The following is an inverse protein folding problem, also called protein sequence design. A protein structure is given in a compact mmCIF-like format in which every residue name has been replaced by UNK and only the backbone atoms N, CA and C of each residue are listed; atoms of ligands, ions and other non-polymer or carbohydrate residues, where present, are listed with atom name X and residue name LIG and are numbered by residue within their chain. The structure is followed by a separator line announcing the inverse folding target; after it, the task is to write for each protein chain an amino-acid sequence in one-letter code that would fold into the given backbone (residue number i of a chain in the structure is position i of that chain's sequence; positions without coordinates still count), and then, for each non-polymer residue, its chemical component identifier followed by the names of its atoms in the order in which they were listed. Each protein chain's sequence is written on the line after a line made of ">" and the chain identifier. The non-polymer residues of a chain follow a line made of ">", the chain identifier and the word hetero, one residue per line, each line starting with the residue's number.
data_IF_358808810048
#
_entry.id   IF_358808810048
#
_cell.length_a   1.000
_cell.length_b   1.000
_cell.length_c   1.000
_cell.angle_alpha   90.00
_cell.angle_beta   90.00
_cell.angle_gamma   90.00
#
_symmetry.space_group_name_H-M   'P 1'
#
loop_
_entity.id
_entity.type
_entity.pdbx_description
1 polymer ?
#
# COMPACT_ATOMS: atom_id res chain seq x y z
N UNK A 1 19.11 24.97 -11.84
CA UNK A 1 17.88 23.44 -11.96
C UNK A 1 17.08 24.12 -13.18
N UNK A 2 16.95 23.22 -13.83
CA UNK A 2 15.90 23.36 -14.96
C UNK A 2 14.50 23.59 -14.20
N UNK A 3 13.71 24.57 -14.67
CA UNK A 3 12.12 24.27 -14.03
C UNK A 3 11.54 22.87 -14.31
N UNK A 4 11.74 22.34 -15.61
CA UNK A 4 11.38 20.89 -15.46
C UNK A 4 11.77 19.54 -14.16
N UNK A 5 13.01 20.16 -14.07
CA UNK A 5 13.27 19.55 -12.67
C UNK A 5 13.02 19.70 -11.40
N UNK A 6 12.49 20.77 -11.24
CA UNK A 6 11.43 21.45 -9.73
C UNK A 6 10.46 21.04 -10.05
N UNK A 7 9.99 20.54 -11.16
CA UNK A 7 8.50 20.37 -11.87
C UNK A 7 8.48 18.88 -11.28
N UNK A 8 9.36 18.04 -11.66
CA UNK A 8 8.97 16.73 -11.27
C UNK A 8 9.52 16.45 -9.78
N UNK A 9 10.51 16.92 -9.15
CA UNK A 9 10.47 16.89 -7.68
C UNK A 9 9.02 17.40 -7.26
N UNK A 10 8.33 18.37 -7.28
CA UNK A 10 7.43 19.24 -7.06
C UNK A 10 6.06 17.82 -6.66
N UNK A 11 6.12 16.93 -7.99
CA UNK A 11 5.13 15.99 -8.34
C UNK A 11 5.72 14.78 -7.00
N UNK A 12 6.76 14.66 -7.10
CA UNK A 12 7.27 13.45 -6.70
C UNK A 12 7.01 13.84 -4.71
N UNK A 13 7.17 14.93 -4.14
CA UNK A 13 6.70 15.58 -3.14
C UNK A 13 5.09 15.46 -3.03
N UNK A 14 4.43 15.81 -3.62
CA UNK A 14 3.10 16.13 -3.68
C UNK A 14 2.51 14.15 -3.61
N UNK A 15 3.28 12.95 -4.02
CA UNK A 15 2.68 11.93 -4.38
C UNK A 15 3.10 11.02 -2.51
N UNK A 16 4.55 11.38 -2.61
CA UNK A 16 4.96 11.12 -1.09
C UNK A 16 4.29 11.43 0.10
N UNK A 17 3.18 13.17 0.10
CA UNK A 17 2.77 12.89 1.05
C UNK A 17 1.10 12.27 0.63
N UNK A 18 0.84 12.24 -0.27
CA UNK A 18 -0.59 11.69 -0.12
C UNK A 18 -0.48 10.11 -0.12
N UNK A 19 0.72 9.45 -0.36
CA UNK A 19 1.22 7.90 -0.39
C UNK A 19 1.37 8.12 1.68
N UNK A 20 1.74 9.04 2.35
CA UNK A 20 2.66 9.10 3.65
C UNK A 20 1.14 9.15 4.71
N UNK A 21 0.16 10.28 4.13
CA UNK A 21 -0.54 10.96 4.49
C UNK A 21 -2.00 9.61 5.29
N UNK A 22 -2.08 8.66 3.80
CA UNK A 22 -3.29 7.52 3.95
C UNK A 22 -2.38 6.50 4.71
N UNK A 23 -1.20 5.85 4.78
CA UNK A 23 -0.63 5.11 5.44
C UNK A 23 -0.80 5.60 6.63
N UNK A 24 -0.18 6.87 6.95
CA UNK A 24 -0.11 6.79 8.73
C UNK A 24 -2.02 7.04 9.45
N UNK A 25 -2.71 7.58 8.35
CA UNK A 25 -4.05 7.47 8.58
C UNK A 25 -5.04 6.18 8.72
N UNK A 26 -4.51 4.84 7.88
CA UNK A 26 -5.04 3.38 8.29
C UNK A 26 -4.18 2.89 9.54
N UNK A 27 -2.94 3.15 9.81
CA UNK A 27 -2.64 3.26 11.01
C UNK A 27 -2.67 3.61 12.33
N UNK A 28 -2.73 4.69 12.05
CA UNK A 28 -3.85 5.85 13.58
C UNK A 28 -4.83 5.07 13.66
N UNK A 29 -5.62 4.67 12.30
CA UNK A 29 -7.24 4.30 12.74
C UNK A 29 -6.88 2.69 13.61
N UNK A 30 -6.26 1.95 13.02
CA UNK A 30 -5.52 0.58 13.93
C UNK A 30 -5.79 0.44 15.21
N UNK A 31 -4.29 1.53 15.68
CA UNK A 31 -3.82 2.40 16.61
C UNK A 31 -4.93 2.28 18.01
N UNK A 32 -6.27 2.92 17.28
CA UNK A 32 -7.04 3.99 18.17
C UNK A 32 -8.16 2.37 18.12
N UNK A 33 -8.45 1.90 17.13
CA UNK A 33 -9.39 0.44 17.60
C UNK A 33 -9.06 -0.42 18.35
N UNK A 34 -7.18 -0.57 18.33
CA UNK A 34 -6.77 -1.81 19.18
C UNK A 34 -7.00 -0.79 21.05
N UNK A 35 -6.61 0.38 21.06
CA UNK A 35 -7.09 1.14 22.51
C UNK A 35 -8.46 1.03 23.06
N UNK A 36 -9.52 0.67 22.06
CA UNK A 36 -10.82 0.78 22.43
C UNK A 36 -11.13 -0.53 22.44
N UNK A 37 -10.82 -1.51 21.47
CA UNK A 37 -11.39 -2.86 21.99
C UNK A 37 -10.82 -3.88 22.67
N UNK A 38 -9.57 -4.06 22.73
CA UNK A 38 -8.38 -3.86 23.84
C UNK A 38 -8.13 -5.47 22.95
N UNK A 39 -8.27 -5.62 21.52
CA UNK A 39 -7.98 -6.73 20.36
C UNK A 39 -6.30 -6.35 19.87
N UNK A 40 -5.64 -7.13 19.95
CA UNK A 40 -4.17 -7.06 19.35
C UNK A 40 -4.18 -6.57 18.02
N UNK A 41 -4.05 -5.26 17.92
CA UNK A 41 -3.35 -4.63 16.63
C UNK A 41 -3.09 -5.57 15.35
N UNK A 42 -3.72 -5.79 14.12
CA UNK A 42 -2.83 -6.64 13.17
C UNK A 42 -1.34 -6.39 12.75
N UNK A 43 -0.81 -7.42 12.24
CA UNK A 43 0.75 -6.94 11.89
C UNK A 43 0.52 -5.63 10.85
N UNK A 44 -0.47 -5.37 9.82
CA UNK A 44 -0.43 -4.32 9.10
C UNK A 44 -0.33 -3.00 9.78
N UNK A 45 -1.12 -3.12 11.16
CA UNK A 45 -1.10 -1.76 11.85
C UNK A 45 0.46 -0.91 11.68
N UNK A 46 0.85 -1.59 12.80
CA UNK A 46 2.79 -1.06 12.67
C UNK A 46 3.13 -0.80 11.28
N UNK A 47 2.84 -2.18 10.05
CA UNK A 47 3.53 -1.55 8.56
C UNK A 47 3.45 -0.69 8.36
N UNK A 48 1.65 -0.28 8.56
CA UNK A 48 1.33 1.51 7.83
C UNK A 48 1.77 2.34 8.84
N UNK A 49 2.15 2.39 10.14
CA UNK A 49 2.53 3.53 10.66
C UNK A 49 4.64 3.19 10.40
N UNK A 50 5.01 2.73 10.20
CA UNK A 50 6.32 2.60 9.86
C UNK A 50 6.26 2.94 8.29
N UNK A 51 5.92 2.47 7.18
CA UNK A 51 5.70 2.83 6.48
C UNK A 51 5.54 4.32 6.04
N UNK A 52 4.61 4.84 6.04
CA UNK A 52 4.12 6.37 6.55
C UNK A 52 5.48 7.18 6.37
N UNK A 53 6.37 6.63 8.10
CA UNK A 53 7.03 7.43 8.83
C UNK A 53 8.41 7.63 7.42
N UNK A 54 8.18 6.30 7.15
CA UNK A 54 9.71 5.83 6.02
C UNK A 54 9.37 6.50 5.00
N UNK A 55 8.30 7.10 4.52
CA UNK A 55 8.10 8.13 3.57
C UNK A 55 8.57 9.87 4.05
N UNK A 56 7.78 9.88 5.08
CA UNK A 56 8.16 11.35 5.56
C UNK A 56 9.61 11.66 5.90
N UNK A 57 10.48 10.71 6.65
CA UNK A 57 11.61 10.33 6.51
C UNK A 57 12.49 10.22 5.55
N UNK A 58 12.17 9.87 4.48
CA UNK A 58 12.60 9.92 3.40
C UNK A 58 12.60 11.39 2.75
N UNK A 59 11.48 11.83 2.53
CA UNK A 59 11.48 13.36 2.29
C UNK A 59 12.31 14.16 3.15
N UNK A 60 12.59 14.34 4.52
CA UNK A 60 13.02 15.22 5.14
C UNK A 60 14.68 15.08 5.24
N UNK A 61 14.95 13.50 4.83
CA UNK A 61 16.51 13.16 4.59
C UNK A 61 17.15 14.15 3.45
N UNK A 62 15.94 13.62 1.67
CA UNK A 62 16.61 14.58 1.15
C UNK A 62 16.50 15.91 0.83
N UNK A 63 15.52 16.49 1.71
CA UNK A 63 15.48 18.02 2.13
C UNK A 63 17.22 18.48 2.70
N UNK A 64 17.65 17.77 3.79
CA UNK A 64 18.63 18.02 4.77
C UNK A 64 20.05 17.96 3.75
N UNK A 65 19.91 16.48 3.09
CA UNK A 65 21.39 16.08 2.52
C UNK A 65 21.15 15.71 1.31
N UNK A 66 21.70 16.64 0.35
CA UNK A 66 21.27 16.69 -1.16
C UNK A 66 22.19 15.70 -1.80
N UNK A 67 23.44 15.38 -0.68
CA UNK A 67 24.32 14.40 -1.29
C UNK A 67 23.93 12.69 -1.04
N UNK A 68 22.79 12.62 -0.51
CA UNK A 68 21.69 11.21 -0.44
C UNK A 68 20.56 10.85 -1.49
N UNK A 69 20.13 11.94 -2.38
CA UNK A 69 19.18 11.94 -3.48
C UNK A 69 19.17 10.80 -3.86
N UNK A 70 20.45 9.79 -4.64
CA UNK A 70 19.69 8.87 -5.46
C UNK A 70 19.56 7.65 -4.36
N UNK A 71 20.39 7.25 -3.55
CA UNK A 71 20.04 6.16 -2.59
C UNK A 71 18.71 6.27 -2.03
N UNK A 72 17.99 7.18 -1.88
CA UNK A 72 16.87 8.06 -1.43
C UNK A 72 16.13 7.49 -2.31
N UNK A 73 16.13 7.94 -3.40
CA UNK A 73 15.34 7.94 -4.56
C UNK A 73 15.15 6.03 -4.99
N UNK A 74 16.20 5.19 -4.85
CA UNK A 74 16.59 4.31 -5.17
C UNK A 74 15.46 3.38 -4.17
N UNK A 75 15.90 3.59 -2.76
CA UNK A 75 15.21 2.84 -1.88
C UNK A 75 13.75 3.03 -1.55
N UNK A 76 13.40 4.13 -2.19
CA UNK A 76 11.71 4.89 -2.46
C UNK A 76 11.39 4.12 -3.01
N UNK A 77 11.67 3.81 -4.49
CA UNK A 77 11.10 3.20 -5.54
C UNK A 77 10.76 1.29 -5.40
N UNK A 78 12.10 0.62 -4.56
CA UNK A 78 11.77 -0.10 -3.88
C UNK A 78 10.73 -0.31 -2.88
N UNK A 79 10.69 0.59 -2.14
CA UNK A 79 9.56 0.53 -1.07
C UNK A 79 7.82 0.63 -1.86
N UNK A 80 7.76 1.46 -2.55
CA UNK A 80 6.56 1.46 -3.48
C UNK A 80 6.46 0.09 -4.09
N UNK A 81 7.39 -0.54 -4.76
CA UNK A 81 7.30 -1.51 -5.73
C UNK A 81 6.98 -2.87 -4.54
N UNK A 82 7.46 -2.41 -3.21
CA UNK A 82 6.89 -3.93 -2.50
C UNK A 82 5.61 -3.47 -1.71
N UNK A 83 5.08 -2.38 -1.59
CA UNK A 83 3.60 -1.42 -1.13
C UNK A 83 2.81 -2.23 -2.49
N UNK A 84 3.10 -2.16 -3.32
CA UNK A 84 2.13 -2.55 -4.67
C UNK A 84 1.59 -3.90 -5.07
N UNK A 85 3.25 -4.61 -4.49
CA UNK A 85 3.27 -6.26 -4.49
C UNK A 85 2.66 -7.15 -3.25
N UNK A 86 2.94 -6.02 -2.29
CA UNK A 86 2.08 -6.59 -1.19
C UNK A 86 0.14 -6.01 -0.99
N UNK A 87 0.35 -5.49 -1.75
CA UNK A 87 -1.73 -5.57 -1.98
C UNK A 87 -1.71 -6.31 -2.62
N UNK A 88 -0.72 -6.60 -4.05
CA UNK A 88 -1.73 -7.35 -5.12
C UNK A 88 -1.24 -8.48 -4.27
N UNK A 89 -0.13 -9.58 -3.29
CA UNK A 89 -0.43 -10.42 -2.81
C UNK A 89 -1.53 -10.41 -1.60
N UNK A 90 -2.04 -9.77 -0.76
CA UNK A 90 -3.25 -9.73 0.31
C UNK A 90 -4.29 -10.13 -0.57
N UNK A 91 -4.62 -9.14 -1.36
CA UNK A 91 -6.04 -9.12 -2.05
C UNK A 91 -6.30 -10.39 -3.44
N UNK A 92 -5.16 -10.79 -4.13
CA UNK A 92 -5.18 -12.12 -5.07
C UNK A 92 -4.83 -13.33 -4.76
N UNK A 93 -2.94 -13.55 -4.11
CA UNK A 93 -2.53 -14.49 -4.16
C UNK A 93 -2.40 -15.28 -2.43
N UNK A 94 -2.57 -14.44 -1.53
CA UNK A 94 -2.63 -15.00 -0.22
C UNK A 94 -1.10 -15.12 0.37
N UNK A 95 -0.44 -15.77 -0.84
CA UNK A 95 0.95 -16.35 -0.26
C UNK A 95 2.26 -15.47 1.20
N UNK A 96 1.49 -14.29 1.39
CA UNK A 96 1.87 -13.52 2.59
C UNK A 96 0.97 -14.49 3.86
N UNK A 97 -0.26 -14.42 3.34
CA UNK A 97 -0.94 -14.92 4.92
C UNK A 97 -0.76 -16.00 4.82
N UNK A 98 -0.74 -17.63 3.98
CA UNK A 98 -0.09 -18.90 3.85
C UNK A 98 0.96 -19.16 4.92
N UNK A 99 2.02 -18.15 4.25
CA UNK A 99 3.28 -18.18 4.98
C UNK A 99 3.61 -17.75 6.56
N UNK A 100 2.96 -16.63 6.81
CA UNK A 100 3.20 -16.49 8.20
C UNK A 100 1.72 -16.91 9.15
N UNK A 101 1.53 -17.87 8.41
CA UNK A 101 0.29 -19.10 9.31
C UNK A 101 -0.87 -17.71 9.85
N UNK A 102 -1.19 -16.77 9.14
CA UNK A 102 -2.00 -15.35 9.87
C UNK A 102 -3.25 -16.18 8.66
N UNK A 103 -4.10 -17.43 8.71
CA UNK A 103 -5.30 -17.46 8.03
C UNK A 103 -6.31 -16.96 8.50
N UNK A 104 -6.31 -16.18 9.90
CA UNK A 104 -7.74 -16.01 10.19
C UNK A 104 -7.79 -14.15 10.65
N UNK A 105 -7.27 -13.41 9.90
CA UNK A 105 -6.71 -12.06 10.27
C UNK A 105 -8.06 -11.41 9.26
N UNK A 106 -9.07 -11.87 9.34
CA UNK A 106 -9.87 -10.77 8.59
C UNK A 106 -10.26 -10.88 7.24
N UNK A 107 -10.55 -12.40 6.67
CA UNK A 107 -11.25 -12.91 5.73
C UNK A 107 -12.76 -13.30 6.51
N UNK A 108 -13.63 -12.34 6.60
CA UNK A 108 -14.95 -12.77 7.53
C UNK A 108 -15.99 -13.11 5.65
N UNK A 109 -15.68 -13.79 5.35
CA UNK A 109 -16.46 -14.48 4.50
C UNK A 109 -17.58 -14.88 4.96
N UNK A 110 -18.89 -13.71 4.91
CA UNK A 110 -19.78 -14.38 5.99
C UNK A 110 -20.77 -15.37 6.12
N UNK A 111 -20.05 -16.42 6.54
CA UNK A 111 -20.64 -17.78 6.62
C UNK A 111 -21.27 -17.50 8.33
N UNK A 112 -22.33 -16.70 7.94
CA UNK A 112 -23.33 -16.76 8.79
C UNK A 112 -24.14 -17.80 8.72
N UNK A 113 -23.65 -19.17 9.91
CA UNK A 113 -24.12 -19.90 9.97
C UNK A 113 -25.81 -20.01 10.86
N UNK A 114 -26.56 -19.75 9.84
CA UNK A 114 -27.82 -20.08 9.91
C UNK A 114 -28.44 -21.60 8.97
N UNK A 115 -28.36 -22.11 10.00
CA UNK A 115 -28.82 -23.48 9.59
C UNK A 115 -30.64 -22.88 9.05
N UNK A 116 -30.71 -23.40 7.83
CA UNK A 116 -32.12 -23.41 7.53
C UNK A 116 -32.36 -24.57 5.79
N UNK A 117 -32.95 -25.45 5.94
CA UNK A 117 -32.45 -26.22 4.95
C UNK A 117 -33.15 -25.93 3.21
N UNK A 118 -32.55 -26.57 2.98
CA UNK A 118 -32.94 -27.04 1.55
C UNK A 118 -33.06 -25.79 0.43
N UNK A 119 -31.84 -25.56 -0.59
CA UNK A 119 -32.68 -25.07 -2.01
C UNK A 119 -31.22 -25.61 -2.52
N UNK A 120 -30.97 -26.77 -3.68
CA UNK A 120 -29.47 -26.56 -4.53
C UNK A 120 -29.51 -25.78 -5.19
N UNK A 121 -28.76 -24.73 -4.92
CA UNK A 121 -27.88 -23.90 -5.70
C UNK A 121 -27.09 -23.95 -6.42
N UNK A 122 -26.77 -24.34 -7.47
CA UNK A 122 -25.36 -24.51 -8.03
C UNK A 122 -24.47 -23.29 -8.25
N UNK A 123 -23.78 -23.22 -7.64
CA UNK A 123 -22.65 -22.19 -6.87
C UNK A 123 -22.07 -22.48 -8.08
N UNK A 124 -22.12 -22.30 -9.31
CA UNK A 124 -20.84 -22.28 -10.13
C UNK A 124 -19.53 -21.26 -9.60
N UNK A 125 -18.79 -21.89 -8.85
CA UNK A 125 -16.98 -21.14 -8.82
C UNK A 125 -17.10 -20.51 -9.72
N UNK A 126 -17.34 -19.23 -9.79
CA UNK A 126 -16.60 -18.21 -10.84
C UNK A 126 -15.73 -18.00 -10.26
N UNK A 127 -14.70 -18.73 -10.83
CA UNK A 127 -13.29 -18.62 -11.04
C UNK A 127 -12.73 -17.20 -11.56
N UNK A 128 -13.25 -16.15 -10.83
CA UNK A 128 -12.97 -14.85 -11.29
C UNK A 128 -11.68 -14.66 -11.53
N UNK A 129 -11.21 -14.20 -12.27
CA UNK A 129 -9.67 -14.15 -12.86
C UNK A 129 -8.89 -13.07 -11.64
N UNK A 130 -8.20 -13.24 -10.86
CA UNK A 130 -7.35 -12.79 -10.01
C UNK A 130 -7.26 -11.55 -10.06
N UNK A 131 -7.02 -10.75 -11.18
CA UNK A 131 -6.81 -9.42 -12.13
C UNK A 131 -8.38 -8.81 -11.84
N UNK A 132 -9.54 -9.65 -11.58
CA UNK A 132 -10.68 -8.90 -11.88
C UNK A 132 -10.96 -8.49 -10.34
N UNK A 133 -11.03 -9.49 -9.14
CA UNK A 133 -11.13 -9.06 -8.12
C UNK A 133 -10.37 -8.16 -7.72
N UNK A 134 -9.03 -7.42 -7.80
CA UNK A 134 -8.24 -6.74 -7.33
C UNK A 134 -8.83 -5.19 -8.32
N UNK A 135 -9.32 -5.43 -9.76
CA UNK A 135 -9.88 -4.70 -9.90
C UNK A 135 -11.44 -4.11 -8.98
N UNK A 136 -11.80 -4.54 -9.08
CA UNK A 136 -12.80 -4.37 -7.91
C UNK A 136 -12.77 -4.13 -7.09
N UNK A 137 -11.99 -4.42 -5.94
CA UNK A 137 -11.65 -3.90 -4.75
C UNK A 137 -11.11 -2.67 -4.95
N UNK A 138 -10.18 -2.16 -6.07
CA UNK A 138 -9.35 -1.10 -5.95
C UNK A 138 -11.04 -0.60 -6.79
N UNK A 139 -11.77 -0.43 -7.31
CA UNK A 139 -12.73 0.34 -7.62
C UNK A 139 -13.91 0.62 -6.78
N UNK A 140 -13.88 -0.19 -5.83
CA UNK A 140 -14.63 0.02 -4.86
C UNK A 140 -14.40 0.58 -3.38
N UNK A 141 -13.36 1.02 -2.74
CA UNK A 141 -12.40 1.33 -2.29
C UNK A 141 -11.58 2.47 -3.00
N UNK A 142 -12.36 3.90 -2.45
CA UNK A 142 -11.74 5.09 -2.76
C UNK A 142 -10.30 5.37 -2.28
N UNK A 143 -10.02 4.89 -0.93
CA UNK A 143 -9.05 5.39 -0.65
C UNK A 143 -7.75 4.20 -0.70
N UNK A 144 -8.04 2.98 -1.22
CA UNK A 144 -7.12 2.09 -1.51
C UNK A 144 -6.81 2.37 -3.06
N UNK A 145 -8.11 3.15 -3.98
CA UNK A 145 -7.68 3.69 -5.22
C UNK A 145 -6.71 4.88 -5.50
N UNK A 146 -6.38 5.43 -4.53
CA UNK A 146 -5.78 7.21 -3.93
C UNK A 146 -4.68 6.73 -3.89
N UNK A 147 -4.57 5.69 -2.75
CA UNK A 147 -2.86 5.58 -1.76
C UNK A 147 -2.40 4.27 -3.31
N UNK A 148 -2.68 3.60 -4.44
CA UNK A 148 -2.26 2.48 -4.67
C UNK A 148 -2.22 3.43 -6.39
N UNK A 149 -2.94 4.62 -6.63
CA UNK A 149 -2.49 5.48 -7.34
C UNK A 149 -1.36 6.16 -7.42
N UNK A 150 -1.06 6.83 -6.08
CA UNK A 150 -0.40 7.96 -5.37
C UNK A 150 1.24 6.69 -5.73
N UNK A 151 1.45 5.48 -5.04
CA UNK A 151 2.31 5.22 -5.01
C UNK A 151 3.03 4.52 -6.26
N UNK A 152 2.08 4.02 -7.33
CA UNK A 152 2.62 3.94 -8.43
C UNK A 152 3.34 5.39 -9.30
N UNK A 153 2.22 5.82 -8.91
CA UNK A 153 3.29 7.61 -9.60
C UNK A 153 4.82 7.51 -9.16
N UNK A 154 4.60 7.69 -7.86
CA UNK A 154 5.69 7.93 -7.08
C UNK A 154 6.86 7.10 -7.18
N UNK A 155 6.22 5.49 -7.85
CA UNK A 155 7.69 4.46 -7.95
C UNK A 155 7.64 4.74 -10.01
N UNK A 156 7.20 5.38 -10.32
CA UNK A 156 7.43 5.74 -11.76
C UNK A 156 8.33 7.71 -11.40
N UNK A 157 7.86 8.21 -10.66
CA UNK A 157 8.68 9.15 -10.44
C UNK A 157 10.30 9.55 -9.98
N UNK A 158 10.20 8.55 -9.04
CA UNK A 158 11.33 8.04 -8.01
C UNK A 158 12.35 7.31 -9.38
N UNK A 159 11.95 6.43 -9.84
CA UNK A 159 13.06 5.22 -10.91
C UNK A 159 13.41 6.36 -12.08
N UNK A 160 12.34 7.75 -12.44
CA UNK A 160 13.02 8.24 -13.37
C UNK A 160 14.60 9.33 -12.93
N UNK A 161 13.98 10.11 -11.26
CA UNK A 161 14.96 10.57 -10.74
C UNK A 161 15.86 9.84 -10.31
N UNK A 162 16.14 8.73 -10.11
CA UNK A 162 17.63 7.58 -10.30
C UNK A 162 18.06 7.34 -11.25
N UNK A 163 17.43 7.11 -12.23
CA UNK A 163 18.33 7.04 -13.56
C UNK A 163 18.84 8.53 -14.48
N UNK A 164 18.29 9.36 -14.00
CA UNK A 164 18.64 10.71 -14.07
C UNK A 164 19.58 12.02 -13.25
N UNK A 165 19.61 10.89 -11.84
CA UNK A 165 20.90 11.25 -11.13
C UNK A 165 22.47 10.72 -11.40
N UNK A 166 22.44 9.62 -12.46
CA UNK A 166 23.80 8.90 -12.95
C UNK A 166 24.86 9.96 -13.48
N UNK A 167 24.19 11.14 -14.06
CA UNK A 167 25.48 11.93 -14.85
C UNK A 167 25.55 13.30 -14.36
N UNK A 168 25.30 13.48 -13.04
CA UNK A 168 25.82 14.13 -11.82
C UNK A 168 27.19 14.04 -11.29
#
# INVERSE_FOLDING_TARGET
>A
MSDERTAILGVAAGLALVTAAVHLYLGTVGVVTWSNTGDLPTVLTPLFLAFGLAVLGGMALVHRRPSVLRPVYGLGAVLMALALVGYADWHVLGVVESTLGVEDLGHDHGNGASHDEGHGHDHGHDDGEPVGTLIDHLATDALALVSKSAELGLLVVLTVLFWGSRGE
#
